data_IF_381346835464
#
_entry.id   IF_381346835464
#
_cell.length_a   1.000
_cell.length_b   1.000
_cell.length_c   1.000
_cell.angle_alpha   90.00
_cell.angle_beta   90.00
_cell.angle_gamma   90.00
#
_symmetry.space_group_name_H-M   'P 1'
#
loop_
_entity.id
_entity.type
_entity.pdbx_description
1 polymer ?
#
# COMPACT_ATOMS: atom_id res chain seq x y z
N UNK A 1 -54.86 56.32 5.16
CA UNK A 1 -55.46 57.50 6.18
C UNK A 1 -54.28 56.39 7.59
N UNK A 2 -53.74 56.76 8.67
CA UNK A 2 -53.57 56.68 9.78
C UNK A 2 -53.91 54.87 10.10
N UNK A 3 -53.28 54.24 11.35
CA UNK A 3 -52.42 54.89 12.17
C UNK A 3 -51.38 53.42 12.94
N UNK A 4 -50.42 53.20 13.43
CA UNK A 4 -50.31 53.73 14.67
C UNK A 4 -50.04 52.78 15.25
N UNK A 5 -49.39 51.43 16.73
CA UNK A 5 -48.67 51.82 17.54
C UNK A 5 -48.22 50.26 18.22
N UNK A 6 -46.95 50.41 18.30
CA UNK A 6 -46.03 50.20 19.20
C UNK A 6 -46.18 48.92 20.32
N UNK A 7 -44.80 48.40 20.35
CA UNK A 7 -44.32 48.14 21.85
C UNK A 7 -44.95 46.58 21.67
N UNK A 8 -43.61 46.01 23.08
CA UNK A 8 -42.36 45.89 23.96
C UNK A 8 -42.15 44.67 24.21
N UNK A 9 -40.92 44.14 24.10
CA UNK A 9 -40.27 43.28 25.03
C UNK A 9 -41.05 41.93 26.04
N UNK A 10 -39.77 41.10 26.22
CA UNK A 10 -39.58 39.88 27.20
C UNK A 10 -40.51 38.53 27.29
N UNK A 11 -39.67 37.46 27.15
CA UNK A 11 -39.15 36.32 27.79
C UNK A 11 -40.01 35.73 28.86
N UNK A 12 -39.70 34.09 28.86
CA UNK A 12 -39.80 33.93 29.55
C UNK A 12 -41.37 33.09 30.69
N UNK A 13 -41.70 32.00 30.96
CA UNK A 13 -40.87 30.74 30.80
C UNK A 13 -42.21 29.83 31.23
N UNK A 14 -42.27 28.25 30.92
CA UNK A 14 -42.03 26.95 31.29
C UNK A 14 -44.01 26.25 31.66
N UNK A 15 -44.51 25.59 30.29
CA UNK A 15 -44.06 24.37 30.69
C UNK A 15 -45.16 23.71 29.84
N UNK A 16 -44.69 22.75 28.16
CA UNK A 16 -44.97 21.81 27.94
C UNK A 16 -44.10 20.41 28.07
N UNK A 17 -45.28 19.29 28.39
CA UNK A 17 -44.01 18.41 28.37
C UNK A 17 -44.47 17.36 26.83
N UNK A 18 -42.59 17.01 26.06
CA UNK A 18 -43.02 16.19 25.22
C UNK A 18 -41.65 15.27 24.94
N UNK A 19 -41.90 13.97 25.81
CA UNK A 19 -41.20 13.08 25.21
C UNK A 19 -39.62 13.22 24.76
N UNK A 20 -39.15 12.69 26.12
CA UNK A 20 -37.61 12.04 25.78
C UNK A 20 -37.42 10.65 24.81
N UNK A 21 -37.21 10.79 23.73
CA UNK A 21 -36.73 9.68 22.63
C UNK A 21 -35.61 9.15 23.56
N UNK A 22 -35.58 8.41 24.01
CA UNK A 22 -34.83 7.40 24.63
C UNK A 22 -34.20 6.72 23.20
N UNK A 23 -33.19 7.52 22.77
CA UNK A 23 -31.57 7.44 22.03
C UNK A 23 -31.60 5.77 22.83
N UNK A 24 -32.29 4.86 22.22
CA UNK A 24 -31.63 3.53 22.77
C UNK A 24 -29.67 3.55 22.72
N UNK A 25 -29.19 4.27 23.70
CA UNK A 25 -27.59 4.17 23.92
C UNK A 25 -27.77 2.50 24.18
N UNK A 26 -27.10 2.31 22.71
CA UNK A 26 -26.28 0.74 22.72
C UNK A 26 -25.11 1.06 23.98
N UNK A 27 -25.51 0.59 24.83
CA UNK A 27 -24.50 0.32 25.58
C UNK A 27 -23.68 -0.59 24.81
N UNK A 28 -22.58 -0.40 24.16
CA UNK A 28 -21.55 -0.92 23.94
C UNK A 28 -21.06 -1.93 25.46
N UNK A 29 -21.79 -2.72 25.98
CA UNK A 29 -21.23 -3.29 26.99
C UNK A 29 -19.88 -4.23 25.83
N UNK A 30 -18.93 -3.59 26.59
CA UNK A 30 -17.47 -4.37 26.80
C UNK A 30 -17.69 -5.68 27.33
N UNK A 31 -18.14 -6.29 25.90
CA UNK A 31 -18.17 -8.16 26.41
C UNK A 31 -16.41 -8.28 26.49
N UNK A 32 -16.09 -8.36 27.41
CA UNK A 32 -15.12 -9.21 27.72
C UNK A 32 -14.38 -10.37 26.37
N UNK A 33 -13.22 -8.92 25.20
CA UNK A 33 -12.98 -9.85 24.52
C UNK A 33 -12.54 -11.30 24.44
N UNK A 34 -14.07 -12.19 23.98
CA UNK A 34 -14.44 -13.51 23.92
C UNK A 34 -13.21 -14.54 23.87
N UNK A 35 -11.88 -13.96 23.12
CA UNK A 35 -11.03 -14.51 22.22
C UNK A 35 -10.31 -13.18 21.89
N UNK A 36 -9.04 -13.44 21.65
CA UNK A 36 -8.05 -12.85 20.87
C UNK A 36 -7.90 -13.11 19.41
N UNK A 37 -7.73 -13.17 18.63
CA UNK A 37 -7.53 -13.90 16.94
C UNK A 37 -6.08 -13.29 17.16
N UNK A 38 -4.96 -14.51 16.68
CA UNK A 38 -3.83 -14.42 16.31
C UNK A 38 -3.29 -14.63 14.75
N UNK A 39 -3.58 -14.01 13.84
CA UNK A 39 -3.82 -14.40 12.39
C UNK A 39 -1.97 -14.83 12.01
N UNK A 40 -1.99 -15.96 11.29
CA UNK A 40 -0.41 -15.98 10.64
C UNK A 40 -0.36 -15.70 9.26
N UNK A 41 -1.45 -15.09 8.53
CA UNK A 41 -1.32 -14.42 7.42
C UNK A 41 -2.87 -13.40 7.61
N UNK A 42 -2.33 -12.59 7.01
CA UNK A 42 -3.69 -11.51 7.23
C UNK A 42 -3.41 -10.94 5.73
N UNK A 43 -4.83 -11.16 4.60
CA UNK A 43 -4.74 -10.41 3.32
C UNK A 43 -5.18 -9.05 3.26
N UNK A 44 -4.35 -7.88 2.61
CA UNK A 44 -4.97 -6.91 2.12
C UNK A 44 -5.60 -6.65 1.10
N UNK A 45 -6.70 -6.44 0.93
CA UNK A 45 -7.08 -5.98 -0.81
C UNK A 45 -7.40 -4.14 -0.71
N UNK A 46 -8.03 -4.08 -1.70
CA UNK A 46 -8.20 -2.34 -1.89
C UNK A 46 -9.82 -1.90 -2.21
N UNK A 47 -10.49 -3.01 -2.61
CA UNK A 47 -11.59 -3.12 -2.99
C UNK A 47 -12.47 -4.01 -2.72
N UNK A 48 -14.17 -4.28 -3.45
CA UNK A 48 -15.00 -4.99 -3.26
C UNK A 48 -14.58 -6.36 -4.30
N UNK A 49 -13.99 -6.22 -5.70
CA UNK A 49 -13.69 -7.53 -6.74
C UNK A 49 -12.65 -8.27 -6.20
N UNK A 50 -11.57 -7.54 -5.52
CA UNK A 50 -10.20 -7.99 -5.03
C UNK A 50 -10.36 -8.45 -4.04
N UNK A 51 -11.17 -8.44 -2.92
CA UNK A 51 -11.62 -9.01 -1.81
C UNK A 51 -12.16 -10.47 -2.29
N UNK A 52 -13.51 -10.26 -2.88
CA UNK A 52 -14.35 -10.85 -3.50
C UNK A 52 -13.78 -12.04 -4.11
N UNK A 53 -12.31 -12.39 -4.79
CA UNK A 53 -11.96 -13.57 -5.58
C UNK A 53 -11.35 -14.45 -3.90
N UNK A 54 -11.41 -14.13 -3.08
CA UNK A 54 -10.89 -14.90 -1.53
C UNK A 54 -12.58 -15.39 -0.81
N UNK A 55 -13.64 -15.38 -1.60
CA UNK A 55 -14.79 -16.06 -0.79
C UNK A 55 -15.67 -17.08 -1.25
N UNK A 56 -15.76 -17.78 -0.78
CA UNK A 56 -16.70 -18.96 -1.38
C UNK A 56 -15.85 -20.39 -1.99
N UNK A 57 -14.45 -20.01 -1.41
CA UNK A 57 -12.85 -20.81 -1.90
C UNK A 57 -13.10 -22.50 -0.99
N UNK A 58 -13.07 -23.47 -1.65
CA UNK A 58 -13.17 -24.94 -0.54
C UNK A 58 -11.68 -24.56 -0.30
N UNK A 59 -10.74 -24.10 0.16
CA UNK A 59 -9.01 -24.72 1.26
C UNK A 59 -9.86 -23.89 2.33
N UNK A 60 -10.84 -22.90 2.41
CA UNK A 60 -10.52 -21.80 3.61
C UNK A 60 -11.92 -21.05 3.60
N UNK A 61 -12.66 -20.57 4.31
CA UNK A 61 -13.57 -19.88 4.72
C UNK A 61 -13.69 -18.49 5.57
N UNK A 62 -13.30 -17.76 4.49
CA UNK A 62 -12.88 -16.25 5.34
C UNK A 62 -14.35 -15.74 6.11
N UNK A 63 -15.39 -16.23 5.78
CA UNK A 63 -16.27 -15.67 6.05
C UNK A 63 -17.67 -16.09 7.54
N UNK A 64 -15.95 -16.59 8.01
CA UNK A 64 -16.88 -17.56 9.55
C UNK A 64 -16.88 -16.73 10.39
N UNK A 65 -15.96 -15.89 10.47
CA UNK A 65 -15.99 -14.70 11.70
C UNK A 65 -15.38 -13.42 11.15
N UNK A 66 -16.38 -12.72 10.87
CA UNK A 66 -16.83 -11.09 10.98
C UNK A 66 -16.45 -10.07 12.11
N UNK A 67 -15.57 -9.73 11.58
CA UNK A 67 -15.20 -8.27 12.89
C UNK A 67 -15.20 -7.11 12.79
N UNK A 68 -15.94 -6.13 13.63
CA UNK A 68 -16.51 -4.32 13.13
C UNK A 68 -15.11 -4.21 13.61
N UNK A 69 -14.30 -3.22 12.44
CA UNK A 69 -13.43 -2.46 13.10
C UNK A 69 -13.32 -1.18 13.21
N UNK A 70 -13.50 -0.50 14.61
CA UNK A 70 -13.47 1.02 14.58
C UNK A 70 -12.39 1.91 13.81
N UNK A 71 -12.72 2.37 12.81
CA UNK A 71 -11.83 3.27 12.20
C UNK A 71 -11.34 2.26 10.83
N UNK A 72 -11.51 1.62 10.55
CA UNK A 72 -11.79 0.96 8.83
C UNK A 72 -12.67 2.16 7.97
N UNK A 73 -12.66 1.59 6.88
CA UNK A 73 -13.37 2.43 5.58
C UNK A 73 -15.09 2.44 6.14
N UNK A 74 -15.89 2.85 5.87
CA UNK A 74 -16.86 3.23 6.01
C UNK A 74 -17.68 2.02 4.89
N UNK A 75 -17.21 1.91 4.04
CA UNK A 75 -17.79 0.95 2.54
C UNK A 75 -17.20 -0.20 3.16
N UNK A 76 -16.40 -0.63 3.87
CA UNK A 76 -15.31 -2.10 4.50
C UNK A 76 -15.50 -1.87 5.68
N UNK A 77 -16.07 -1.75 6.74
CA UNK A 77 -15.96 -2.01 7.93
C UNK A 77 -15.65 -3.08 8.76
N UNK A 78 -15.17 -3.63 8.00
CA UNK A 78 -15.67 -5.66 8.47
C UNK A 78 -13.88 -6.31 8.53
N UNK A 79 -13.30 -7.02 9.31
CA UNK A 79 -12.31 -7.59 8.90
C UNK A 79 -12.48 -9.18 8.84
N UNK A 80 -12.82 -10.24 7.80
CA UNK A 80 -13.38 -11.49 8.01
C UNK A 80 -12.21 -12.96 7.86
N UNK A 81 -12.23 -13.75 8.98
CA UNK A 81 -11.80 -14.59 9.44
C UNK A 81 -11.98 -15.76 9.28
N UNK A 82 -10.88 -17.00 9.05
CA UNK A 82 -11.56 -18.09 9.27
C UNK A 82 -11.82 -18.61 10.75
N UNK A 83 -12.85 -19.95 10.86
CA UNK A 83 -13.25 -20.17 12.10
C UNK A 83 -12.15 -20.69 13.25
N UNK A 84 -11.10 -20.74 12.57
CA UNK A 84 -9.49 -21.19 13.76
C UNK A 84 -9.01 -19.57 14.00
N UNK A 85 -9.21 -18.76 12.83
CA UNK A 85 -8.58 -17.31 13.15
C UNK A 85 -6.99 -17.21 12.41
N UNK A 86 -7.22 -18.20 11.65
CA UNK A 86 -5.62 -18.09 10.98
C UNK A 86 -5.64 -17.48 9.89
N UNK A 87 -6.49 -17.47 9.42
CA UNK A 87 -6.46 -16.42 7.96
C UNK A 87 -7.46 -15.47 8.14
N UNK A 88 -6.71 -13.86 8.38
CA UNK A 88 -7.79 -12.73 8.09
C UNK A 88 -7.67 -12.19 6.60
N UNK A 89 -8.79 -11.93 6.38
CA UNK A 89 -8.79 -10.42 5.18
C UNK A 89 -9.60 -9.31 5.51
N UNK A 90 -9.44 -7.91 5.03
CA UNK A 90 -9.49 -6.83 4.66
C UNK A 90 -9.88 -5.90 3.80
N UNK A 91 -10.57 -5.00 3.62
CA UNK A 91 -10.39 -4.26 2.28
C UNK A 91 -10.43 -2.54 2.73
N UNK A 92 -8.99 -2.44 2.40
CA UNK A 92 -8.25 -1.23 2.83
C UNK A 92 -9.91 0.76 2.62
N UNK A 93 -10.42 0.42 1.51
CA UNK A 93 -10.62 1.04 0.49
C UNK A 93 -9.31 1.78 -0.27
N UNK A 94 -9.98 2.09 -1.40
CA UNK A 94 -8.75 2.89 -2.60
C UNK A 94 -8.14 4.15 -1.90
N UNK A 95 -7.22 4.20 -2.73
CA UNK A 95 -5.70 5.65 -2.29
C UNK A 95 -5.16 5.73 -0.87
N UNK A 96 -4.19 6.27 -0.62
CA UNK A 96 -2.97 5.87 0.13
C UNK A 96 -3.88 6.61 1.98
N UNK A 97 -4.58 7.01 1.64
CA UNK A 97 -5.44 7.79 2.83
C UNK A 97 -6.30 6.82 3.71
N UNK A 98 -7.26 6.16 3.14
CA UNK A 98 -7.99 4.99 3.35
C UNK A 98 -7.36 3.73 3.49
N UNK A 99 -6.23 3.46 3.14
CA UNK A 99 -5.48 2.45 3.42
C UNK A 99 -4.26 2.49 4.71
N UNK A 100 -3.73 3.72 5.08
CA UNK A 100 -3.26 4.16 5.97
C UNK A 100 -4.40 4.24 7.29
N UNK A 101 -5.36 5.18 7.08
CA UNK A 101 -6.33 4.88 8.08
C UNK A 101 -6.75 3.45 8.91
N UNK A 102 -7.02 2.49 7.77
CA UNK A 102 -7.74 1.47 7.97
C UNK A 102 -6.70 0.33 8.22
N UNK A 103 -5.41 0.56 7.84
CA UNK A 103 -4.14 -0.21 8.48
C UNK A 103 -3.78 0.18 10.44
N UNK A 104 -3.73 1.49 10.14
CA UNK A 104 -3.19 1.79 11.93
C UNK A 104 -4.29 1.65 12.43
N UNK A 105 -5.98 1.57 12.10
CA UNK A 105 -6.86 0.90 12.95
C UNK A 105 -6.72 -0.56 13.24
N UNK A 106 -6.37 -1.11 12.73
CA UNK A 106 -6.36 -2.62 12.30
C UNK A 106 -5.04 -2.98 13.39
N UNK A 107 -3.69 -2.06 13.03
CA UNK A 107 -2.54 -2.67 14.32
C UNK A 107 -2.87 -2.19 15.76
N UNK A 108 -3.59 -1.98 16.07
CA UNK A 108 -4.35 -0.82 17.64
C UNK A 108 -6.13 -1.76 17.92
N UNK A 109 -6.49 -2.81 17.16
CA UNK A 109 -7.43 -2.94 17.32
C UNK A 109 -7.30 -4.24 18.60
N UNK A 110 -7.83 -4.17 19.74
CA UNK A 110 -7.56 -5.16 20.99
C UNK A 110 -8.08 -6.78 20.27
N UNK A 111 -8.55 -6.59 19.45
CA UNK A 111 -9.24 -8.39 18.94
C UNK A 111 -8.19 -9.20 18.59
N UNK A 112 -7.06 -8.16 17.68
CA UNK A 112 -5.64 -8.86 17.13
C UNK A 112 -4.39 -9.17 17.54
N UNK A 113 -3.69 -10.30 17.72
CA UNK A 113 -2.48 -10.08 18.30
C UNK A 113 -1.93 -10.15 17.02
N UNK A 114 -1.07 -9.21 16.35
CA UNK A 114 -0.68 -9.32 14.91
C UNK A 114 1.04 -9.51 14.97
N UNK A 115 1.70 -9.84 15.84
CA UNK A 115 3.12 -9.87 16.82
C UNK A 115 3.90 -10.76 15.63
N UNK A 116 2.93 -11.98 14.94
CA UNK A 116 3.90 -12.78 14.16
C UNK A 116 3.22 -12.93 12.71
N UNK A 117 1.97 -12.36 12.56
CA UNK A 117 1.45 -12.20 11.57
C UNK A 117 2.59 -11.65 9.91
N UNK A 118 1.98 -12.62 8.99
CA UNK A 118 2.43 -12.32 7.90
C UNK A 118 1.19 -11.33 7.26
N UNK A 119 1.60 -10.07 6.80
CA UNK A 119 0.63 -9.36 5.55
C UNK A 119 1.01 -9.67 4.38
N UNK A 120 0.08 -9.68 3.75
CA UNK A 120 0.15 -10.12 2.04
C UNK A 120 -1.13 -9.05 1.50
N UNK A 121 -0.20 -7.84 0.94
CA UNK A 121 -1.13 -7.23 0.55
C UNK A 121 -1.30 -7.55 -1.51
N UNK A 122 -2.82 -7.06 -1.37
CA UNK A 122 -2.89 -8.51 -2.52
C UNK A 122 -4.17 -7.70 -3.34
N UNK A 123 -3.34 -6.85 -4.47
CA UNK A 123 -4.08 -6.12 -5.55
C UNK A 123 -4.11 -6.26 -6.94
N UNK A 124 -4.65 -5.67 -7.73
CA UNK A 124 -4.43 -5.14 -9.01
C UNK A 124 -3.46 -4.11 -8.81
N UNK A 125 -2.85 -3.89 -10.09
CA UNK A 125 -1.87 -2.94 -10.46
C UNK A 125 -2.04 -2.39 -11.86
N UNK A 126 -1.85 -1.18 -12.16
CA UNK A 126 -1.11 -0.59 -13.93
C UNK A 126 -0.18 -1.72 -14.37
N UNK A 127 0.32 -2.10 -15.24
CA UNK A 127 1.82 -2.34 -15.63
C UNK A 127 2.26 -1.87 -16.46
N UNK A 128 4.13 -1.81 -16.13
CA UNK A 128 4.99 -1.22 -17.04
C UNK A 128 5.37 -2.26 -18.75
N UNK A 129 4.95 -2.10 -19.54
CA UNK A 129 4.86 -3.09 -20.46
C UNK A 129 6.48 -3.22 -20.74
N UNK A 130 7.45 -2.40 -20.18
CA UNK A 130 8.84 -2.72 -20.31
C UNK A 130 9.29 -4.24 -19.52
N UNK A 131 8.27 -4.38 -18.25
CA UNK A 131 9.35 -5.73 -17.47
C UNK A 131 7.94 -6.69 -17.58
N UNK A 132 6.79 -6.59 -17.71
CA UNK A 132 5.36 -7.43 -17.28
C UNK A 132 4.26 -7.24 -18.51
N UNK A 133 3.28 -8.21 -18.37
CA UNK A 133 1.90 -7.87 -19.22
C UNK A 133 1.23 -8.22 -18.54
N UNK A 134 -0.26 -8.10 -19.06
CA UNK A 134 -1.53 -7.72 -18.63
C UNK A 134 -1.63 -9.20 -17.95
N UNK A 135 -2.40 -9.68 -16.72
CA UNK A 135 -2.34 -10.97 -16.34
C UNK A 135 -1.37 -11.43 -15.25
N UNK A 136 0.18 -10.79 -15.66
CA UNK A 136 1.01 -10.87 -14.66
C UNK A 136 0.89 -10.52 -13.36
N UNK A 137 1.77 -11.55 -12.39
CA UNK A 137 1.79 -11.43 -10.49
C UNK A 137 3.30 -10.60 -10.56
N UNK A 138 3.28 -9.27 -10.04
CA UNK A 138 4.86 -9.40 -9.52
C UNK A 138 4.63 -8.98 -8.15
N UNK A 139 5.84 -9.62 -7.38
CA UNK A 139 6.24 -9.10 -5.94
C UNK A 139 6.94 -8.39 -5.96
N UNK A 140 6.87 -7.36 -4.88
CA UNK A 140 7.34 -6.37 -4.96
C UNK A 140 9.16 -6.35 -3.48
N UNK A 141 10.13 -5.38 -3.34
CA UNK A 141 10.77 -5.45 -2.58
C UNK A 141 10.82 -3.67 -2.26
N UNK A 142 10.22 -2.89 -3.66
CA UNK A 142 10.13 -1.28 -2.55
C UNK A 142 8.59 -1.44 -2.56
N UNK A 143 8.47 -0.38 -2.63
CA UNK A 143 6.64 0.93 -2.43
C UNK A 143 7.24 2.24 -2.70
N UNK A 144 7.51 2.93 -3.69
CA UNK A 144 7.96 4.43 -4.06
C UNK A 144 7.04 4.99 -4.18
N UNK A 145 6.81 6.43 -3.28
CA UNK A 145 5.79 7.20 -3.34
C UNK A 145 5.96 7.91 -4.55
N UNK A 146 5.93 7.80 -5.75
CA UNK A 146 6.36 8.71 -6.93
C UNK A 146 5.94 10.18 -7.18
N UNK A 147 4.58 10.53 -6.62
CA UNK A 147 4.16 11.47 -6.32
C UNK A 147 4.40 12.50 -5.45
N UNK A 148 5.23 12.51 -4.62
CA UNK A 148 5.31 12.59 -3.54
C UNK A 148 6.59 13.73 -4.15
N UNK A 149 6.34 14.86 -4.83
CA UNK A 149 7.09 15.49 -5.49
C UNK A 149 6.68 17.06 -5.71
N UNK A 150 7.53 18.13 -6.54
CA UNK A 150 6.79 19.08 -6.50
C UNK A 150 6.00 18.82 -7.96
N UNK A 151 5.47 19.62 -8.49
CA UNK A 151 4.48 19.42 -9.73
C UNK A 151 4.40 20.65 -10.23
N UNK A 152 4.69 20.99 -11.72
CA UNK A 152 4.44 21.71 -12.56
C UNK A 152 3.85 21.53 -14.07
N UNK A 153 3.16 22.32 -14.34
CA UNK A 153 2.50 22.14 -16.00
C UNK A 153 3.65 21.36 -16.94
N UNK A 154 3.43 20.39 -17.56
CA UNK A 154 4.00 20.56 -18.60
C UNK A 154 4.49 21.35 -19.90
N UNK A 155 3.82 22.49 -20.12
CA UNK A 155 3.71 23.19 -21.04
C UNK A 155 4.42 24.79 -20.53
N UNK A 156 4.95 24.91 -18.66
CA UNK A 156 5.36 25.93 -18.08
C UNK A 156 7.01 25.74 -17.74
N UNK A 157 7.24 23.99 -17.88
CA UNK A 157 8.39 23.87 -17.45
C UNK A 157 9.55 23.87 -18.60
N UNK A 158 10.78 24.49 -18.39
CA UNK A 158 12.06 24.74 -19.26
C UNK A 158 12.13 23.14 -20.29
N UNK A 159 12.44 23.28 -21.61
CA UNK A 159 12.59 22.42 -22.42
C UNK A 159 13.38 21.32 -22.03
N UNK A 160 14.56 21.74 -20.91
CA UNK A 160 15.76 20.82 -20.47
C UNK A 160 14.70 19.47 -19.63
N UNK A 161 13.85 19.94 -19.23
CA UNK A 161 13.02 18.60 -18.17
C UNK A 161 12.34 18.03 -18.92
N UNK A 162 12.44 16.77 -18.68
CA UNK A 162 11.19 15.27 -18.77
C UNK A 162 10.22 15.52 -19.02
N UNK A 163 9.71 15.69 -17.47
CA UNK A 163 8.36 16.12 -17.12
C UNK A 163 8.17 17.31 -15.92
N UNK A 164 7.27 17.50 -15.32
CA UNK A 164 6.75 18.52 -14.50
C UNK A 164 6.77 18.17 -13.36
N UNK A 165 7.70 17.02 -12.88
CA UNK A 165 7.88 16.50 -11.29
C UNK A 165 9.09 16.66 -10.99
N UNK A 166 9.66 17.25 -9.85
CA UNK A 166 10.52 17.80 -9.03
C UNK A 166 10.93 16.92 -8.05
N UNK A 167 11.50 16.32 -7.31
CA UNK A 167 12.09 15.92 -6.21
C UNK A 167 11.84 16.91 -5.14
N UNK A 168 11.40 16.98 -4.28
CA UNK A 168 11.22 17.47 -3.14
C UNK A 168 12.29 18.17 -2.27
N UNK A 169 12.48 19.93 -2.40
CA UNK A 169 13.72 20.60 -2.25
C UNK A 169 14.77 20.59 -3.26
N UNK A 170 14.63 19.70 -4.08
CA UNK A 170 14.99 20.28 -5.49
C UNK A 170 15.06 21.03 -6.24
N UNK A 171 15.32 21.13 -7.55
CA UNK A 171 15.70 22.54 -8.71
C UNK A 171 15.86 21.50 -9.77
N UNK A 172 15.78 19.93 -10.06
CA UNK A 172 15.97 19.63 -11.19
C UNK A 172 15.64 17.87 -10.91
N UNK A 173 15.10 17.54 -12.39
CA UNK A 173 14.60 16.06 -11.90
C UNK A 173 15.25 15.07 -11.92
N UNK A 174 17.11 15.38 -11.77
CA UNK A 174 17.56 14.02 -11.85
C UNK A 174 18.33 14.55 -10.45
N UNK A 175 17.67 15.41 -9.68
CA UNK A 175 18.29 15.67 -8.03
C UNK A 175 17.59 14.76 -7.16
N UNK A 176 18.23 13.92 -6.31
CA UNK A 176 17.96 13.43 -5.18
C UNK A 176 17.22 14.48 -4.17
N UNK A 177 16.10 14.05 -3.68
CA UNK A 177 14.97 15.07 -2.78
C UNK A 177 16.09 15.19 -1.72
N UNK A 178 15.74 16.86 -1.39
CA UNK A 178 16.77 17.30 -0.62
C UNK A 178 15.97 17.61 0.73
N UNK A 179 14.48 17.66 0.71
CA UNK A 179 13.43 17.24 1.84
C UNK A 179 12.70 16.28 1.94
N UNK A 180 13.02 15.22 2.50
CA UNK A 180 12.74 14.25 2.91
C UNK A 180 11.37 14.14 3.91
N UNK A 181 10.23 13.38 3.40
CA UNK A 181 8.93 13.40 4.69
C UNK A 181 8.95 11.77 5.33
N UNK A 182 9.70 10.80 4.68
CA UNK A 182 9.66 9.68 5.39
C UNK A 182 8.66 8.17 4.97
N UNK A 183 8.15 9.08 3.47
CA UNK A 183 7.02 7.75 3.08
C UNK A 183 7.68 7.77 1.35
N UNK A 184 8.54 8.42 1.38
CA UNK A 184 9.11 8.00 -0.38
C UNK A 184 9.31 7.24 -0.59
N UNK A 185 10.33 6.06 0.42
CA UNK A 185 10.46 4.57 -0.07
C UNK A 185 10.56 3.60 1.26
N UNK A 186 10.08 2.53 1.10
CA UNK A 186 9.55 1.37 1.88
C UNK A 186 10.62 -0.04 1.32
N UNK A 187 11.55 -0.08 1.72
CA UNK A 187 12.02 -1.52 1.42
C UNK A 187 11.84 -2.55 2.19
N UNK A 188 11.35 -3.80 1.85
CA UNK A 188 10.90 -5.28 2.22
C UNK A 188 11.48 -5.96 2.28
N UNK A 189 11.27 -7.34 3.10
CA UNK A 189 12.15 -8.33 3.49
C UNK A 189 11.95 -9.35 1.97
N UNK A 190 13.54 -9.11 1.31
CA UNK A 190 13.86 -9.38 -0.34
C UNK A 190 13.85 -11.64 0.06
N UNK A 191 13.84 -11.61 1.14
CA UNK A 191 13.80 -13.55 1.42
C UNK A 191 12.75 -13.73 1.36
N UNK A 192 11.57 -13.05 1.84
CA UNK A 192 10.37 -13.33 1.95
C UNK A 192 9.93 -13.34 0.39
N UNK A 193 10.26 -11.83 0.03
CA UNK A 193 9.84 -11.54 -1.48
C UNK A 193 10.16 -13.04 -2.53
N UNK A 194 11.42 -13.73 -2.43
CA UNK A 194 11.63 -14.60 -3.37
C UNK A 194 11.12 -15.93 -2.57
N UNK A 195 10.36 -16.20 -1.41
CA UNK A 195 10.13 -17.48 -1.33
C UNK A 195 8.37 -17.62 -1.67
N UNK A 196 8.04 -15.93 -1.04
CA UNK A 196 6.58 -15.91 -1.53
C UNK A 196 6.52 -15.97 -3.41
N UNK A 197 7.02 -15.78 -4.19
CA UNK A 197 7.81 -15.93 -5.42
C UNK A 197 7.97 -18.03 -6.12
N UNK A 198 8.34 -18.20 -5.61
CA UNK A 198 8.87 -19.73 -5.98
C UNK A 198 7.40 -20.44 -5.09
N UNK A 199 6.68 -19.91 -4.24
CA UNK A 199 5.47 -20.16 -4.22
C UNK A 199 4.28 -20.25 -5.15
N UNK A 200 4.34 -18.74 -5.26
CA UNK A 200 3.56 -18.19 -6.50
C UNK A 200 3.91 -18.58 -7.80
N UNK A 201 4.71 -19.42 -8.43
CA UNK A 201 5.33 -19.60 -9.64
C UNK A 201 4.66 -21.18 -9.77
N UNK A 202 3.92 -22.02 -8.84
CA UNK A 202 3.38 -22.84 -8.85
C UNK A 202 1.63 -22.57 -9.25
N UNK A 203 1.22 -21.68 -9.41
CA UNK A 203 0.04 -20.90 -10.00
C UNK A 203 0.13 -21.04 -11.84
N UNK A 204 -0.99 -22.17 -12.01
CA UNK A 204 -1.54 -21.80 -13.52
C UNK A 204 -2.16 -20.76 -13.36
N UNK A 205 -1.36 -19.18 -14.00
CA UNK A 205 -2.14 -18.18 -13.75
C UNK A 205 -2.74 -17.44 -15.23
N UNK A 206 -4.01 -17.25 -14.98
CA UNK A 206 -5.33 -17.30 -15.70
C UNK A 206 -4.69 -16.17 -17.21
N UNK A 207 -5.22 -16.21 -18.07
CA UNK A 207 -5.27 -15.51 -19.50
C UNK A 207 -6.32 -15.40 -20.05
N UNK A 208 -6.74 -14.13 -20.86
CA UNK A 208 -7.74 -14.47 -22.07
C UNK A 208 -7.37 -13.97 -23.79
N UNK A 209 -8.73 -14.22 -24.03
CA UNK A 209 -8.23 -13.62 -25.46
C UNK A 209 -8.04 -12.43 -25.88
N UNK A 210 -8.92 -11.11 -25.31
CA UNK A 210 -8.62 -10.01 -24.96
C UNK A 210 -7.36 -9.68 -24.98
N UNK A 211 -6.88 -9.72 -23.58
CA UNK A 211 -5.31 -9.57 -23.26
C UNK A 211 -4.47 -9.90 -24.33
N UNK A 212 -4.58 -11.07 -24.65
CA UNK A 212 -3.94 -11.33 -25.28
C UNK A 212 -3.54 -10.80 -27.30
N UNK A 213 -4.93 -10.28 -27.26
CA UNK A 213 -5.18 -9.71 -28.64
C UNK A 213 -4.58 -8.46 -28.50
N UNK A 214 -4.60 -7.09 -27.11
CA UNK A 214 -4.72 -6.28 -27.15
C UNK A 214 -2.59 -6.20 -26.73
N UNK A 215 -2.19 -7.58 -26.03
CA UNK A 215 -0.93 -7.19 -26.02
C UNK A 215 0.11 -7.48 -27.03
N UNK A 216 -0.69 -7.61 -28.13
CA UNK A 216 -0.09 -7.95 -29.43
C UNK A 216 0.78 -6.66 -29.96
N UNK A 217 -0.43 -5.17 -29.91
CA UNK A 217 0.07 -4.30 -30.23
C UNK A 217 1.54 -3.75 -30.10
N UNK A 218 1.94 -4.06 -28.57
CA UNK A 218 3.36 -3.88 -28.00
C UNK A 218 4.37 -4.59 -28.69
N UNK A 219 4.11 -5.58 -29.59
CA UNK A 219 5.52 -6.22 -30.16
C UNK A 219 6.23 -5.76 -31.30
N UNK A 220 5.48 -4.42 -31.64
CA UNK A 220 6.28 -3.34 -32.58
C UNK A 220 7.21 -2.72 -31.95
N UNK A 221 7.82 -2.90 -30.35
CA UNK A 221 8.43 -2.58 -29.75
C UNK A 221 9.39 -3.35 -29.05
N UNK A 222 10.73 -3.78 -29.58
CA UNK A 222 11.65 -4.69 -28.79
C UNK A 222 11.84 -4.43 -27.13
N UNK A 223 11.37 -2.97 -26.62
CA UNK A 223 11.66 -2.69 -25.38
C UNK A 223 10.53 -3.01 -24.80
N UNK A 224 9.19 -3.59 -25.61
CA UNK A 224 7.76 -4.50 -24.86
C UNK A 224 7.94 -5.39 -25.24
N UNK A 225 9.25 -6.33 -25.16
CA UNK A 225 9.24 -7.50 -25.17
C UNK A 225 8.14 -8.24 -24.32
N UNK A 226 8.22 -8.28 -23.20
CA UNK A 226 7.69 -8.46 -21.74
C UNK A 226 6.08 -7.96 -21.94
N UNK A 227 5.74 -6.70 -22.13
CA UNK A 227 4.14 -6.97 -22.72
C UNK A 227 3.66 -7.22 -23.64
N UNK A 228 4.54 -7.98 -24.38
CA UNK A 228 3.85 -8.84 -25.44
C UNK A 228 3.87 -10.27 -24.97
N UNK A 229 4.37 -10.69 -24.00
CA UNK A 229 4.49 -12.04 -24.13
C UNK A 229 3.08 -12.29 -22.98
N UNK A 230 3.07 -14.07 -22.81
CA UNK A 230 2.16 -14.51 -21.82
C UNK A 230 2.31 -14.12 -20.61
N UNK A 231 1.48 -13.87 -19.61
CA UNK A 231 1.51 -13.48 -18.31
C UNK A 231 2.51 -14.43 -17.28
N UNK A 232 3.44 -14.15 -16.49
CA UNK A 232 4.36 -15.02 -15.65
C UNK A 232 4.17 -13.82 -13.92
N UNK A 233 4.92 -14.74 -13.06
CA UNK A 233 5.80 -13.90 -11.87
C UNK A 233 6.92 -13.58 -11.86
N UNK A 234 7.13 -12.04 -11.77
CA UNK A 234 8.21 -11.10 -11.77
C UNK A 234 8.50 -11.06 -10.48
N UNK A 235 9.71 -10.37 -9.90
CA UNK A 235 10.11 -9.69 -9.17
C UNK A 235 10.28 -8.36 -9.53
N UNK A 236 9.82 -7.62 -9.26
CA UNK A 236 9.39 -5.80 -9.30
C UNK A 236 8.89 -5.28 -8.67
N UNK A 237 9.13 -3.73 -8.41
CA UNK A 237 8.65 -2.97 -7.46
C UNK A 237 7.48 -2.09 -7.89
N UNK A 238 6.58 -1.57 -6.89
CA UNK A 238 5.99 -0.86 -7.53
C UNK A 238 5.69 0.80 -6.81
N UNK A 239 5.54 1.52 -7.89
CA UNK A 239 5.57 2.90 -7.82
C UNK A 239 3.70 3.21 -7.31
N UNK A 240 3.91 3.98 -6.45
CA UNK A 240 2.12 4.65 -5.66
C UNK A 240 2.03 6.05 -5.89
N UNK A 241 1.24 6.11 -5.86
CA UNK A 241 0.36 7.34 -6.36
C UNK A 241 -1.14 7.87 -6.21
N UNK A 242 -1.48 8.26 -5.50
CA UNK A 242 -2.40 8.83 -5.55
C UNK A 242 -3.75 9.54 -6.55
N UNK A 243 -2.28 10.19 -7.67
CA UNK A 243 -2.86 10.42 -9.23
C UNK A 243 -2.82 9.32 -9.97
N UNK A 244 -4.53 8.51 -10.53
CA UNK A 244 -4.25 7.99 -11.77
C UNK A 244 -3.53 8.33 -12.84
N UNK A 245 -2.03 7.81 -13.54
CA UNK A 245 -1.57 8.28 -14.37
C UNK A 245 -1.62 7.44 -16.10
N UNK A 246 -1.60 7.79 -16.75
CA UNK A 246 -0.99 7.12 -17.99
C UNK A 246 0.08 7.92 -19.08
N UNK A 247 0.91 6.90 -19.45
CA UNK A 247 1.55 7.64 -20.35
C UNK A 247 3.20 7.88 -20.09
N UNK A 248 4.08 7.61 -21.76
CA UNK A 248 4.94 7.45 -21.28
C UNK A 248 6.07 8.95 -20.55
N UNK A 249 5.06 9.74 -20.99
CA UNK A 249 6.35 11.05 -20.13
C UNK A 249 6.07 10.41 -18.96
N UNK A 250 5.06 10.38 -17.93
CA UNK A 250 4.68 10.56 -16.47
C UNK A 250 5.17 8.80 -16.12
N UNK A 251 5.24 7.84 -16.91
CA UNK A 251 5.63 6.50 -16.52
C UNK A 251 7.46 6.54 -16.87
N UNK A 252 8.00 7.41 -17.68
CA UNK A 252 9.30 7.37 -17.72
C UNK A 252 9.99 7.87 -16.45
N UNK A 253 9.18 9.62 -16.10
CA UNK A 253 9.81 10.04 -15.28
C UNK A 253 9.41 9.54 -13.81
N UNK A 254 8.58 8.47 -13.08
CA UNK A 254 8.34 7.70 -12.26
C UNK A 254 9.14 6.54 -12.25
N UNK A 255 9.37 6.09 -13.69
CA UNK A 255 10.75 4.97 -13.25
C UNK A 255 12.23 5.48 -12.87
N UNK A 256 12.43 6.93 -14.27
CA UNK A 256 13.70 7.69 -13.15
C UNK A 256 13.33 7.83 -11.43
N UNK A 257 12.66 8.53 -10.95
CA UNK A 257 12.66 8.63 -9.55
C UNK A 257 12.94 7.33 -8.88
N UNK A 258 11.96 6.12 -9.07
CA UNK A 258 12.15 4.96 -8.63
C UNK A 258 13.87 4.75 -8.24
N UNK A 259 14.52 4.82 -10.27
CA UNK A 259 16.13 4.43 -9.89
C UNK A 259 16.37 5.37 -9.30
N UNK A 260 16.50 6.79 -8.81
CA UNK A 260 16.88 7.82 -8.33
C UNK A 260 17.02 7.59 -6.85
N UNK A 261 15.54 7.75 -5.86
CA UNK A 261 15.25 7.07 -4.72
C UNK A 261 15.83 5.91 -4.19
N UNK A 262 16.29 4.83 -4.87
CA UNK A 262 16.63 3.32 -4.73
C UNK A 262 17.92 3.29 -5.19
N UNK A 263 18.62 4.32 -5.40
CA UNK A 263 19.79 4.40 -5.86
C UNK A 263 20.21 2.84 -6.77
N UNK A 264 19.26 2.89 -7.81
CA UNK A 264 19.14 2.18 -8.91
C UNK A 264 19.43 0.46 -8.80
N UNK A 265 18.35 0.12 -7.44
CA UNK A 265 18.04 -1.16 -7.46
C UNK A 265 16.99 -1.40 -7.49
N UNK A 266 15.67 -0.43 -7.25
CA UNK A 266 14.33 -0.76 -7.94
C UNK A 266 13.86 -1.10 -9.11
N UNK A 267 13.17 -1.75 -9.59
CA UNK A 267 12.59 -1.77 -10.78
C UNK A 267 11.17 -1.51 -10.88
N UNK A 268 10.61 -0.24 -11.49
CA UNK A 268 9.15 0.14 -11.46
C UNK A 268 8.78 -0.62 -12.64
N UNK A 269 7.62 -1.24 -11.94
CA UNK A 269 6.75 -2.64 -12.99
C UNK A 269 5.39 -2.39 -12.98
N UNK A 270 5.09 -2.00 -11.69
CA UNK A 270 3.49 -2.31 -11.34
C UNK A 270 3.21 -0.49 -10.55
N UNK A 271 2.13 0.39 -11.14
CA UNK A 271 1.12 0.82 -10.14
C UNK A 271 0.58 0.81 -9.45
N UNK A 272 0.36 1.71 -8.19
CA UNK A 272 -0.55 1.51 -7.13
C UNK A 272 -1.03 3.00 -6.49
N UNK A 273 -1.75 3.02 -5.75
CA UNK A 273 -1.83 4.05 -4.72
C UNK A 273 -2.11 3.81 -3.03
N UNK A 274 -1.71 2.68 -3.09
CA UNK A 274 -2.11 2.12 -1.18
C UNK A 274 -0.79 1.55 -0.66
N UNK A 275 0.04 1.18 -1.47
CA UNK A 275 1.43 0.48 -0.46
C UNK A 275 2.01 1.59 0.27
N UNK A 276 2.37 2.39 -0.14
CA UNK A 276 3.31 3.36 0.69
C UNK A 276 2.22 4.14 1.99
N UNK A 277 0.90 3.59 1.75
CA UNK A 277 0.13 4.26 3.05
C UNK A 277 -0.03 2.94 3.78
N UNK A 278 -0.04 1.75 3.32
CA UNK A 278 -0.25 0.25 4.28
C UNK A 278 1.35 0.45 4.93
N UNK A 279 2.39 0.28 3.97
CA UNK A 279 3.75 0.51 4.69
C UNK A 279 4.01 1.20 5.37
N UNK A 280 3.76 2.49 5.94
CA UNK A 280 3.37 3.46 7.15
C UNK A 280 2.73 3.33 8.09
N UNK A 281 1.55 2.52 7.58
CA UNK A 281 1.30 2.20 8.87
C UNK A 281 1.54 0.71 10.07
N UNK A 282 1.79 -0.27 8.78
CA UNK A 282 2.59 -0.94 9.19
C UNK A 282 4.07 -1.22 10.03
N UNK A 283 4.81 0.26 9.13
CA UNK A 283 6.14 0.61 9.99
C UNK A 283 5.65 1.33 11.76
N UNK A 284 5.20 2.72 11.80
CA UNK A 284 4.40 2.81 13.04
C UNK A 284 4.20 1.94 13.77
N UNK A 285 3.55 1.09 13.46
CA UNK A 285 3.15 -0.19 14.74
C UNK A 285 4.42 -1.54 14.74
N UNK A 286 4.69 -1.28 13.93
CA UNK A 286 6.36 -2.33 14.16
C UNK A 286 7.36 -1.40 14.76
N UNK A 287 7.29 0.08 15.28
CA UNK A 287 7.93 0.64 16.11
C UNK A 287 7.57 0.61 17.66
N UNK A 288 6.28 0.42 17.55
CA UNK A 288 5.58 -0.40 19.07
C UNK A 288 5.55 -2.03 19.03
N UNK A 289 6.00 -2.52 18.35
CA UNK A 289 6.44 -4.03 18.41
C UNK A 289 4.82 -4.84 18.61
N UNK A 290 3.50 -3.83 17.70
CA UNK A 290 2.14 -4.53 17.16
C UNK A 290 2.35 -5.33 16.22
N UNK A 291 3.71 -5.67 15.10
CA UNK A 291 3.90 -6.36 13.72
C UNK A 291 5.08 -6.52 13.58
N UNK A 292 5.40 -6.83 12.73
CA UNK A 292 6.93 -7.66 12.57
C UNK A 292 7.22 -6.88 10.54
N UNK A 293 7.46 -6.03 10.80
CA UNK A 293 8.10 -5.34 9.44
C UNK A 293 8.22 -6.10 8.12
N UNK A 294 9.54 -6.95 8.89
CA UNK A 294 9.92 -8.05 8.15
C UNK A 294 8.99 -9.40 7.45
N UNK A 295 7.43 -8.96 7.65
CA UNK A 295 6.27 -10.53 7.76
C UNK A 295 5.27 -9.65 6.82
N UNK A 296 6.24 -8.70 6.01
CA UNK A 296 5.19 -7.79 4.41
C UNK A 296 5.73 -8.40 3.43
N UNK A 297 4.44 -8.90 2.69
CA UNK A 297 4.17 -9.42 1.22
C UNK A 297 3.43 -8.24 0.16
N UNK A 298 4.46 -7.79 -0.57
CA UNK A 298 4.02 -6.54 -1.31
C UNK A 298 3.69 -7.38 -2.83
N UNK A 299 1.94 -7.75 -3.22
CA UNK A 299 1.76 -8.75 -4.18
C UNK A 299 0.86 -7.59 -5.50
N UNK A 300 0.92 -7.39 -6.57
CA UNK A 300 0.06 -7.09 -7.16
C UNK A 300 0.11 -7.80 -8.70
N UNK A 301 -1.29 -7.21 -9.20
CA UNK A 301 -1.54 -7.98 -10.56
C UNK A 301 -1.74 -7.16 -11.80
N UNK A 302 -1.63 -7.37 -12.88
CA UNK A 302 -1.57 -6.26 -14.03
C UNK A 302 -3.21 -6.56 -14.37
N UNK A 303 -3.77 -5.40 -14.47
CA UNK A 303 -5.19 -5.68 -14.93
C UNK A 303 -5.24 -4.56 -16.22
N UNK A 304 -4.29 -3.41 -16.29
CA UNK A 304 -4.31 -3.00 -17.41
C UNK A 304 -2.82 -1.96 -17.44
N UNK A 305 -2.19 -1.99 -18.80
CA UNK A 305 -1.02 -0.94 -18.85
C UNK A 305 -0.96 0.42 -18.54
N UNK A 306 0.32 0.86 -18.06
CA UNK A 306 0.21 2.28 -17.64
C UNK A 306 0.36 3.18 -18.45
N UNK A 307 0.81 2.65 -19.67
CA UNK A 307 1.23 3.61 -20.99
C UNK A 307 0.72 3.29 -22.14
N UNK A 308 0.06 3.69 -23.25
CA UNK A 308 0.06 3.30 -24.73
C UNK A 308 1.09 2.75 -25.16
N UNK A 309 0.56 1.50 -26.08
CA UNK A 309 1.81 0.62 -26.80
C UNK A 309 2.13 1.94 -28.07
N UNK A 310 3.20 1.79 -29.19
CA UNK A 310 3.80 2.71 -29.26
C UNK A 310 2.75 2.94 -31.26
N UNK A 311 2.45 4.46 -30.58
CA UNK A 311 0.84 4.80 -31.94
C UNK A 311 -0.46 5.14 -31.38
N UNK A 312 -0.54 5.15 -30.11
CA UNK A 312 -1.54 5.41 -29.18
C UNK A 312 -1.47 6.66 -28.15
N UNK A 313 -2.55 7.26 -28.43
CA UNK A 313 -2.79 8.65 -27.55
C UNK A 313 -2.79 7.86 -26.00
N UNK A 314 -1.98 8.80 -25.11
CA UNK A 314 -2.33 8.32 -23.45
C UNK A 314 -3.77 8.27 -22.97
N UNK A 315 -4.27 9.49 -23.18
CA UNK A 315 -6.08 9.51 -23.10
C UNK A 315 -6.80 8.21 -23.83
N UNK A 316 -6.12 7.87 -24.77
CA UNK A 316 -7.16 6.15 -25.12
C UNK A 316 -6.86 5.24 -24.40
N UNK A 317 -5.61 5.38 -24.32
CA UNK A 317 -4.89 4.35 -22.64
C UNK A 317 -5.65 4.07 -21.96
N UNK A 318 -5.67 5.84 -21.36
CA UNK A 318 -6.65 4.93 -20.14
C UNK A 318 -8.26 5.49 -20.01
N UNK A 319 -9.02 5.79 -20.97
CA UNK A 319 -10.17 6.60 -20.71
C UNK A 319 -10.92 5.57 -21.92
N UNK A 320 -10.46 5.15 -22.68
CA UNK A 320 -11.25 4.52 -24.24
C UNK A 320 -10.57 3.06 -24.68
N UNK A 321 -9.27 2.36 -23.86
CA UNK A 321 -8.38 1.01 -24.97
C UNK A 321 -9.52 -0.10 -23.66
N UNK A 322 -10.37 -1.20 -24.27
CA UNK A 322 -10.36 -2.32 -23.37
C UNK A 322 -9.33 -2.97 -23.92
N UNK A 323 -8.56 -3.20 -22.61
CA UNK A 323 -7.66 -3.85 -22.69
C UNK A 323 -7.53 -5.67 -22.20
N UNK A 324 -8.90 -5.65 -21.43
CA UNK A 324 -9.18 -7.20 -20.99
C UNK A 324 -8.59 -8.05 -20.21
N UNK A 325 -7.70 -6.84 -19.50
CA UNK A 325 -6.72 -7.38 -18.58
C UNK A 325 -7.46 -7.31 -16.98
N UNK A 326 -8.11 -7.21 -16.87
CA UNK A 326 -9.10 -6.71 -15.47
C UNK A 326 -9.70 -8.16 -15.00
N UNK A 327 -10.12 -8.79 -15.62
CA UNK A 327 -10.89 -10.26 -15.05
C UNK A 327 -9.45 -11.05 -14.98
N UNK A 328 -8.48 -11.28 -15.62
CA UNK A 328 -7.67 -12.14 -15.60
C UNK A 328 -6.70 -11.85 -14.16
N UNK A 329 -6.64 -10.30 -13.77
CA UNK A 329 -6.12 -10.07 -13.30
C UNK A 329 -6.46 -10.33 -11.52
N UNK A 330 -7.45 -9.78 -11.61
CA UNK A 330 -8.67 -10.55 -10.40
C UNK A 330 -8.27 -12.17 -10.27
N UNK A 331 -8.22 -12.63 -11.07
CA UNK A 331 -8.13 -14.66 -10.64
C UNK A 331 -7.00 -14.68 -10.25
N UNK A 332 -5.69 -14.33 -10.90
CA UNK A 332 -4.24 -14.44 -11.03
C UNK A 332 -4.14 -13.59 -9.21
N UNK A 333 -4.88 -13.23 -9.18
CA UNK A 333 -4.65 -12.67 -7.48
C UNK A 333 -4.72 -13.88 -6.48
N UNK A 334 -6.33 -14.94 -6.49
CA UNK A 334 -6.06 -15.45 -5.85
C UNK A 334 -5.56 -16.93 -6.12
N UNK A 335 -5.04 -17.26 -7.41
CA UNK A 335 -4.34 -18.38 -7.93
C UNK A 335 -2.94 -18.18 -7.67
N UNK A 336 -1.91 -17.38 -7.17
CA UNK A 336 -1.07 -16.65 -6.79
C UNK A 336 -1.05 -16.89 -5.64
N UNK A 337 -1.90 -16.07 -5.18
CA UNK A 337 -1.85 -15.64 -3.69
C UNK A 337 -2.66 -16.75 -2.57
N UNK A 338 -3.12 -17.89 -3.11
CA UNK A 338 -2.88 -18.89 -2.28
C UNK A 338 -1.92 -20.33 -2.24
N UNK A 339 -1.31 -20.01 -3.05
CA UNK A 339 0.08 -20.97 -3.20
C UNK A 339 0.99 -20.04 -2.49
N UNK A 340 1.40 -18.60 -1.86
CA UNK A 340 2.20 -17.70 -1.03
C UNK A 340 1.33 -18.61 0.60
N UNK A 341 -0.15 -18.95 0.34
CA UNK A 341 -0.63 -18.70 1.66
C UNK A 341 -0.27 -20.54 1.83
N UNK A 342 -0.71 -21.04 1.43
CA UNK A 342 -0.47 -22.17 1.64
C UNK A 342 1.11 -22.74 1.75
N UNK A 343 1.98 -22.21 1.31
CA UNK A 343 3.52 -22.30 1.51
C UNK A 343 3.94 -21.91 2.91
N UNK A 344 3.08 -20.86 3.41
CA UNK A 344 3.13 -19.91 5.03
C UNK A 344 2.69 -21.33 5.97
N UNK A 345 1.85 -21.82 5.37
CA UNK A 345 0.84 -22.52 6.60
C UNK A 345 1.76 -24.12 6.60
N UNK A 346 2.19 -24.57 5.66
CA UNK A 346 2.41 -25.76 5.54
C UNK A 346 4.18 -25.52 5.60
N UNK A 347 4.49 -24.58 5.74
CA UNK A 347 6.33 -24.35 6.64
C UNK A 347 5.95 -23.33 7.72
N UNK A 348 4.59 -22.98 8.46
CA UNK A 348 4.41 -22.31 9.66
C UNK A 348 5.74 -22.98 10.81
N UNK A 349 5.41 -24.01 11.53
CA UNK A 349 6.51 -24.45 12.42
C UNK A 349 7.90 -24.22 11.85
N UNK A 350 8.06 -24.78 10.71
CA UNK A 350 9.84 -24.96 10.25
C UNK A 350 10.27 -23.72 10.16
N UNK A 351 9.92 -22.64 10.14
CA UNK A 351 10.31 -21.37 9.26
C UNK A 351 9.40 -20.33 9.48
N UNK A 352 8.01 -19.99 9.47
CA UNK A 352 7.30 -18.93 8.97
C UNK A 352 7.03 -18.63 10.70
N UNK A 353 6.88 -19.30 11.70
CA UNK A 353 6.48 -19.03 12.89
C UNK A 353 7.72 -18.01 13.47
N UNK A 354 9.30 -18.68 13.29
CA UNK A 354 10.27 -18.12 14.20
C UNK A 354 10.50 -16.43 12.69
N UNK A 355 9.82 -16.58 11.59
CA UNK A 355 10.50 -15.17 10.76
C UNK A 355 10.98 -15.65 10.19
N UNK A 356 11.19 -14.82 8.93
CA UNK A 356 12.04 -14.88 7.74
C UNK A 356 13.22 -14.21 7.91
N UNK A 357 14.66 -14.67 7.96
CA UNK A 357 15.71 -13.49 8.25
C UNK A 357 15.89 -12.51 7.06
N UNK A 358 16.01 -11.14 6.80
CA UNK A 358 16.42 -10.51 5.58
C UNK A 358 17.57 -10.68 5.71
N UNK A 359 18.57 -10.59 3.91
CA UNK A 359 19.84 -10.17 3.74
C UNK A 359 19.84 -8.51 3.23
N UNK A 360 18.70 -8.31 3.32
CA UNK A 360 18.99 -6.82 2.69
C UNK A 360 18.45 -5.59 3.56
N UNK A 361 18.47 -4.28 3.22
CA UNK A 361 17.49 -3.10 4.35
C UNK A 361 16.03 -3.62 4.62
N UNK A 362 15.80 -3.45 5.60
CA UNK A 362 13.96 -3.55 6.01
C UNK A 362 13.44 -2.43 6.96
N UNK A 363 12.34 -1.36 5.87
CA UNK A 363 12.15 -0.13 6.65
C UNK A 363 12.42 0.69 5.91
N UNK A 364 11.87 2.20 6.42
CA UNK A 364 12.09 3.23 5.46
C UNK A 364 13.28 4.20 5.49
N UNK A 365 13.12 5.59 4.52
CA UNK A 365 14.18 6.39 3.98
C UNK A 365 14.41 6.47 5.83
N UNK A 366 14.09 6.89 6.44
CA UNK A 366 14.79 7.39 7.79
C UNK A 366 15.40 6.70 8.63
N UNK A 367 15.86 4.56 7.91
CA UNK A 367 16.27 4.39 9.37
C UNK A 367 15.70 4.20 10.36
N UNK A 368 14.32 3.98 10.46
CA UNK A 368 13.26 3.98 11.36
C UNK A 368 13.73 3.00 12.43
N UNK A 369 13.86 2.24 11.61
CA UNK A 369 14.20 0.45 12.67
C UNK A 369 14.99 0.45 13.26
N UNK A 370 15.95 1.06 12.98
CA UNK A 370 17.20 0.87 13.06
C UNK A 370 18.17 -0.36 13.25
N UNK A 371 17.80 -0.95 11.71
CA UNK A 371 18.45 -2.29 11.63
C UNK A 371 19.98 -2.79 11.93
N UNK A 372 20.66 -4.10 11.58
CA UNK A 372 21.55 -4.45 11.81
C UNK A 372 22.41 -3.87 10.38
N UNK A 373 21.82 -4.07 8.99
CA UNK A 373 22.10 -3.56 7.85
C UNK A 373 21.70 -2.47 7.22
N UNK A 374 22.50 -1.12 7.02
CA UNK A 374 22.33 -0.14 6.84
C UNK A 374 21.68 0.12 5.58
N UNK A 375 20.43 0.98 4.96
CA UNK A 375 19.76 1.53 3.91
C UNK A 375 20.89 1.82 2.88
N UNK A 376 21.24 1.25 1.69
CA UNK A 376 21.44 1.56 0.51
C UNK A 376 21.29 3.00 0.08
N UNK A 377 19.52 3.50 0.56
CA UNK A 377 19.19 5.04 0.11
C UNK A 377 18.63 5.62 1.06
N UNK A 378 18.16 6.89 0.98
CA UNK A 378 17.86 7.80 1.78
C UNK A 378 18.80 8.77 2.21
N UNK A 379 18.87 9.66 3.12
CA UNK A 379 19.07 11.01 3.36
C UNK A 379 21.07 10.22 3.71
N UNK A 380 21.46 9.08 3.65
CA UNK A 380 22.57 8.55 3.96
C UNK A 380 22.88 8.54 2.46
N UNK A 381 24.00 8.92 2.10
CA UNK A 381 24.79 9.14 0.91
C UNK A 381 23.65 8.75 -0.57
N UNK A 382 23.70 9.78 -1.53
CA UNK A 382 23.76 9.64 -2.69
C UNK A 382 25.25 10.30 -3.32
N UNK A 383 25.71 9.64 -4.08
CA UNK A 383 26.71 10.46 -4.60
C UNK A 383 27.65 11.34 -3.97
N UNK A 384 28.20 11.05 -2.92
CA UNK A 384 28.47 11.89 -1.76
C UNK A 384 28.63 13.23 -1.36
N UNK A 385 26.87 13.52 -1.74
CA UNK A 385 26.03 14.48 -1.22
C UNK A 385 25.30 13.97 -0.13
N UNK A 386 25.87 14.32 1.24
CA UNK A 386 25.01 14.39 2.87
C UNK A 386 23.70 14.61 2.18
N UNK A 387 22.67 14.31 2.36
CA UNK A 387 21.17 15.51 2.81
C UNK A 387 21.74 15.82 3.79
N UNK A 388 21.84 17.18 3.85
CA UNK A 388 22.27 18.11 5.28
C UNK A 388 20.68 18.13 5.71
N UNK A 389 20.03 17.61 6.66
CA UNK A 389 18.91 17.76 6.80
C UNK A 389 18.85 19.30 7.77
N UNK A 390 17.76 19.94 7.18
CA UNK A 390 17.45 21.81 7.83
C UNK A 390 17.23 21.20 9.03
N UNK A 391 17.35 22.56 9.86
CA UNK A 391 17.02 21.95 11.40
C UNK A 391 15.24 21.89 12.22
N UNK A 392 14.58 22.10 11.16
CA UNK A 392 13.08 21.63 11.55
C UNK A 392 13.27 19.99 11.37
N UNK A 393 13.86 19.00 10.76
CA UNK A 393 13.50 17.72 10.53
C UNK A 393 13.95 17.10 11.17
N UNK A 394 15.12 16.37 12.35
CA UNK A 394 15.51 15.48 13.40
C UNK A 394 16.80 16.15 14.43
N UNK A 395 15.23 16.41 15.55
CA UNK A 395 15.62 16.37 16.69
C UNK A 395 16.06 15.06 17.08
N UNK A 396 16.84 14.58 16.50
CA UNK A 396 17.79 13.22 17.53
C UNK A 396 17.24 13.37 18.80
N UNK A 397 16.48 12.45 19.21
CA UNK A 397 16.22 12.45 21.40
C UNK A 397 17.26 11.80 21.16
N UNK A 398 18.59 12.81 21.64
CA UNK A 398 19.37 11.93 22.98
C UNK A 398 18.74 11.74 24.04
N UNK A 399 18.61 10.55 24.52
CA UNK A 399 18.30 10.16 25.70
C UNK A 399 18.66 10.80 26.97
N UNK A 400 17.51 11.60 26.78
CA UNK A 400 17.86 12.45 28.43
C UNK A 400 18.04 11.41 29.89
N UNK A 401 18.89 11.19 30.45
CA UNK A 401 18.70 10.40 32.19
C UNK A 401 17.68 10.86 32.40
N UNK A 402 16.62 10.25 32.81
CA UNK A 402 15.92 10.38 33.71
C UNK A 402 16.96 10.89 35.08
N UNK A 403 17.16 11.27 35.53
CA UNK A 403 17.94 11.56 37.00
C UNK A 403 16.12 11.38 38.21
N UNK A 404 16.41 10.46 38.54
CA UNK A 404 15.63 9.93 39.92
C UNK A 404 15.97 10.98 40.96
N UNK A 405 15.32 12.45 41.39
CA UNK A 405 15.55 12.86 42.63
C UNK A 405 15.27 11.99 44.00
N UNK A 406 16.17 11.21 44.56
CA UNK A 406 15.72 10.69 45.88
C UNK A 406 15.71 11.93 46.58
N UNK A 407 14.37 11.64 46.87
CA UNK A 407 13.81 12.55 48.36
C UNK A 407 14.94 11.68 49.25
N UNK A 408 15.76 12.67 50.35
CA UNK A 408 15.61 12.30 51.38
C UNK A 408 15.29 13.71 52.47
N UNK A 409 14.75 13.18 53.43
CA UNK A 409 14.71 13.60 54.73
C UNK A 409 13.62 15.23 54.85
#
# INVERSE_FOLDING_TARGET
MRASSSSVVAASVLLSTASASLVSAKLHQERSLEYVIKPKVFIIDMFGPEGDVWYGIPEFDLLAINITVPGFSPLYPDAHCTANGDICQLITGESEINAATTIASLVRYPRFDLTTTYFMIAGIAGVNPEHATLGSVAFARYAVQVALQYEFSQFEIPTNYTSGYIPQGSLSPQEYPQSIYGTEVFEFNQNLQKMAVAFARKAALNDSSDPVIYRANYAASSAYAAGAAAPSVVECDVATSDVYFSGNILSTAFGNYTTLVTNGSGVYCMTAQEDNGTGEALLRAAIQKLVDFSRIILMRTASDFDRPYPGEAATTNLFFANQGGFEPALQNIYLAGREVIAGIMDGWNSTFAAGVNATNYVGDIFDTLGGHIAPDFGPYTFNNNPVVPTKRDVMRRRSVPVKMRRDTA
#
